data_IF_901412391465
#
_entry.id   IF_901412391465
#
_cell.length_a   1.000
_cell.length_b   1.000
_cell.length_c   1.000
_cell.angle_alpha   90.00
_cell.angle_beta   90.00
_cell.angle_gamma   90.00
#
_symmetry.space_group_name_H-M   'P 1'
#
loop_
_entity.id
_entity.type
_entity.pdbx_description
1 polymer ?
#
# COMPACT_ATOMS: atom_id res chain seq x y z
N UNK A 1 15.77 21.78 6.76
CA UNK A 1 16.33 20.57 7.64
C UNK A 1 14.85 19.61 7.66
N UNK A 2 15.91 18.56 8.40
CA UNK A 2 14.53 17.60 8.83
C UNK A 2 14.14 17.18 9.88
N UNK A 3 12.81 18.02 10.26
CA UNK A 3 12.49 17.80 11.84
C UNK A 3 12.66 16.43 12.62
N UNK A 4 12.89 15.70 12.04
CA UNK A 4 13.27 14.24 12.08
C UNK A 4 14.10 13.74 12.29
N UNK A 5 14.98 12.55 13.32
CA UNK A 5 15.96 12.20 13.32
C UNK A 5 15.49 10.34 13.03
N UNK A 6 16.54 9.48 12.42
CA UNK A 6 16.46 8.21 11.43
C UNK A 6 17.62 7.40 13.04
N UNK A 7 16.67 6.75 13.18
CA UNK A 7 17.25 6.02 14.80
C UNK A 7 17.85 4.64 13.73
N UNK A 8 19.10 4.04 13.90
CA UNK A 8 19.94 3.51 13.26
C UNK A 8 19.48 2.15 13.91
N UNK A 9 19.31 2.13 15.17
CA UNK A 9 19.25 0.61 15.76
C UNK A 9 17.62 0.09 15.67
N UNK A 10 17.17 1.35 15.47
CA UNK A 10 15.46 0.84 15.28
C UNK A 10 15.52 0.03 13.90
N UNK A 11 16.18 1.17 12.71
CA UNK A 11 16.33 0.05 11.61
C UNK A 11 16.71 -1.14 11.48
N UNK A 12 17.56 -1.31 12.25
CA UNK A 12 18.20 -2.87 12.40
C UNK A 12 17.52 -3.55 13.02
N UNK A 13 16.87 -3.47 13.77
CA UNK A 13 15.99 -4.05 14.55
C UNK A 13 14.58 -4.37 13.76
N UNK A 14 14.29 -3.52 13.29
CA UNK A 14 12.91 -3.73 12.52
C UNK A 14 13.68 -5.00 11.32
N UNK A 15 14.46 -4.16 10.97
CA UNK A 15 14.77 -4.81 9.28
C UNK A 15 15.61 -6.87 9.75
N UNK A 16 16.09 -6.65 10.95
CA UNK A 16 15.83 -7.91 11.30
C UNK A 16 14.83 -8.88 11.47
N UNK A 17 13.87 -8.07 12.06
CA UNK A 17 12.68 -9.29 11.88
C UNK A 17 11.90 -8.94 11.00
N UNK A 18 12.31 -8.28 9.60
CA UNK A 18 10.87 -8.53 8.24
C UNK A 18 12.40 -9.62 7.43
N UNK A 19 13.78 -9.45 7.91
CA UNK A 19 14.44 -10.67 7.13
C UNK A 19 13.92 -11.81 7.81
N UNK A 20 13.93 -12.03 9.29
CA UNK A 20 13.29 -13.48 9.95
C UNK A 20 11.92 -13.93 8.52
N UNK A 21 11.03 -12.56 8.90
CA UNK A 21 9.94 -13.02 8.31
C UNK A 21 9.54 -13.93 6.73
N UNK A 22 11.12 -12.96 5.92
CA UNK A 22 11.40 -13.16 4.73
C UNK A 22 9.86 -13.03 3.66
N UNK A 23 10.46 -13.15 2.42
CA UNK A 23 9.11 -13.17 1.25
C UNK A 23 8.08 -13.81 1.72
N UNK A 24 8.14 -15.13 1.95
CA UNK A 24 6.59 -16.18 2.35
C UNK A 24 5.76 -15.39 3.53
N UNK A 25 6.33 -14.77 4.65
CA UNK A 25 6.32 -14.65 5.49
C UNK A 25 5.47 -12.99 5.09
N UNK A 26 5.60 -12.18 4.35
CA UNK A 26 5.32 -10.81 3.87
C UNK A 26 3.93 -11.27 2.87
N UNK A 27 4.07 -12.23 2.34
CA UNK A 27 3.09 -12.64 1.23
C UNK A 27 1.63 -13.39 1.76
N UNK A 28 1.95 -14.24 3.44
CA UNK A 28 0.78 -14.41 4.50
C UNK A 28 -0.15 -12.91 4.37
N UNK A 29 0.82 -12.05 4.36
CA UNK A 29 -0.07 -10.48 4.86
C UNK A 29 -0.84 -10.29 3.64
N UNK A 30 -0.42 -10.21 2.54
CA UNK A 30 -1.06 -9.83 1.03
C UNK A 30 -2.82 -10.94 1.68
N UNK A 31 -2.05 -12.23 1.53
CA UNK A 31 -3.58 -13.68 0.94
C UNK A 31 -4.56 -13.24 2.47
N UNK A 32 -4.51 -12.34 3.34
CA UNK A 32 -5.48 -11.47 4.28
C UNK A 32 -5.40 -10.27 4.34
N UNK A 33 -5.00 -9.83 3.54
CA UNK A 33 -5.82 -7.81 2.90
C UNK A 33 -6.66 -8.26 2.13
N UNK A 34 -8.09 -7.73 3.18
CA UNK A 34 -9.39 -7.05 2.21
C UNK A 34 -9.65 -6.22 1.15
N UNK A 35 -7.99 -5.63 0.79
CA UNK A 35 -8.18 -5.39 -0.88
C UNK A 35 -7.31 -6.45 -2.13
N UNK A 36 -6.61 -7.18 -1.39
CA UNK A 36 -5.92 -8.23 -1.73
C UNK A 36 -7.29 -9.47 -2.48
N UNK A 37 -8.09 -9.73 -1.48
CA UNK A 37 -9.35 -10.48 -1.38
C UNK A 37 -10.26 -10.30 -2.70
N UNK A 38 -10.62 -8.48 -2.35
CA UNK A 38 -11.18 -8.05 -3.33
C UNK A 38 -11.04 -7.91 -4.87
N UNK A 39 -9.31 -7.91 -5.01
CA UNK A 39 -8.82 -8.23 -6.56
C UNK A 39 -9.10 -9.45 -6.66
N UNK A 40 -8.73 -10.34 -6.04
CA UNK A 40 -8.25 -12.13 -6.15
C UNK A 40 -10.02 -11.96 -6.72
N UNK A 41 -11.28 -11.80 -6.23
CA UNK A 41 -12.28 -11.95 -7.09
C UNK A 41 -12.18 -11.74 -8.09
N UNK A 42 -11.94 -10.26 -8.35
CA UNK A 42 -11.99 -9.50 -9.90
C UNK A 42 -11.43 -10.15 -10.59
N UNK A 43 -10.08 -10.37 -10.39
CA UNK A 43 -9.19 -11.33 -11.31
C UNK A 43 -9.72 -13.00 -11.98
N UNK A 44 -10.56 -13.70 -10.93
CA UNK A 44 -11.01 -14.69 -10.94
C UNK A 44 -12.43 -14.54 -11.93
N UNK A 45 -12.85 -13.66 -12.26
CA UNK A 45 -14.27 -13.02 -13.05
C UNK A 45 -13.69 -12.15 -14.11
N UNK A 46 -13.01 -11.17 -14.45
CA UNK A 46 -12.20 -10.55 -15.16
C UNK A 46 -11.33 -10.96 -16.18
N UNK A 47 -10.46 -11.91 -15.58
CA UNK A 47 -9.18 -12.35 -15.91
C UNK A 47 -8.33 -11.06 -16.36
N UNK A 48 -7.06 -11.13 -17.17
CA UNK A 48 -5.99 -10.51 -17.28
C UNK A 48 -6.67 -8.88 -17.55
N UNK A 49 -7.66 -8.35 -17.99
CA UNK A 49 -7.88 -6.94 -17.75
C UNK A 49 -8.09 -6.47 -16.24
N UNK A 50 -8.44 -6.94 -15.58
CA UNK A 50 -8.67 -7.02 -13.85
C UNK A 50 -7.37 -6.41 -13.48
N UNK A 51 -6.12 -6.18 -14.24
CA UNK A 51 -4.87 -5.40 -13.80
C UNK A 51 -4.79 -4.26 -14.03
N UNK A 52 -5.56 -4.07 -15.33
CA UNK A 52 -6.12 -2.57 -15.97
C UNK A 52 -6.55 -2.05 -14.82
N UNK A 53 -7.86 -2.80 -14.69
CA UNK A 53 -8.62 -1.81 -13.87
C UNK A 53 -8.12 -1.86 -12.31
N UNK A 54 -7.54 -2.73 -11.74
CA UNK A 54 -7.50 -2.03 -10.41
C UNK A 54 -6.06 -1.37 -10.46
N UNK A 55 -5.37 -0.96 -11.26
CA UNK A 55 -4.00 -0.09 -11.94
C UNK A 55 -4.68 1.32 -11.89
N UNK A 56 -5.63 1.56 -12.68
CA UNK A 56 -6.69 2.72 -12.73
C UNK A 56 -7.38 3.25 -11.71
N UNK A 57 -8.05 2.22 -11.23
CA UNK A 57 -8.69 2.56 -9.93
C UNK A 57 -7.41 2.83 -8.84
N UNK A 58 -6.21 2.31 -8.58
CA UNK A 58 -5.63 2.80 -8.05
C UNK A 58 -4.55 4.29 -8.02
N UNK A 59 -5.45 4.83 -9.20
CA UNK A 59 -4.88 6.21 -9.58
C UNK A 59 -5.41 7.09 -8.84
N UNK A 60 -6.85 6.47 -8.84
CA UNK A 60 -7.82 7.91 -7.92
C UNK A 60 -8.46 7.16 -6.77
N UNK A 61 -8.10 6.24 -5.76
CA UNK A 61 -8.01 6.38 -4.52
C UNK A 61 -7.42 6.62 -3.92
N UNK A 62 -8.05 8.13 -3.65
CA UNK A 62 -7.69 9.19 -2.55
C UNK A 62 -8.81 9.67 -2.26
N UNK A 63 -8.30 10.49 -1.05
CA UNK A 63 -9.86 11.24 -0.26
C UNK A 63 -10.95 10.42 -0.36
N UNK A 64 -11.34 9.15 -0.37
CA UNK A 64 -12.33 8.33 0.01
C UNK A 64 -13.17 9.04 1.12
N UNK A 65 -14.95 8.73 0.66
CA UNK A 65 -15.65 8.90 1.78
C UNK A 65 -15.90 7.74 2.10
N UNK A 66 -15.33 6.48 2.45
CA UNK A 66 -15.23 5.58 3.07
C UNK A 66 -14.12 4.89 3.75
N UNK A 67 -13.92 3.83 4.17
CA UNK A 67 -12.79 2.72 4.80
C UNK A 67 -11.95 2.32 2.92
N UNK A 68 -11.29 2.45 2.78
CA UNK A 68 -10.28 1.98 1.95
C UNK A 68 -10.33 0.14 1.38
N UNK A 69 -11.03 -0.54 2.64
CA UNK A 69 -11.44 -1.88 2.47
C UNK A 69 -12.67 -1.86 1.66
N UNK A 70 -14.19 -1.28 1.89
CA UNK A 70 -14.95 -1.07 2.03
C UNK A 70 -15.40 -0.65 0.29
N UNK A 71 -14.07 0.20 -0.22
CA UNK A 71 -13.95 0.87 -1.45
C UNK A 71 -13.67 0.05 -2.68
N UNK A 72 -12.45 -0.87 -2.00
CA UNK A 72 -12.29 -2.12 -3.14
C UNK A 72 -13.27 -2.88 -3.10
N UNK A 73 -13.84 -3.22 -1.96
CA UNK A 73 -14.98 -4.51 -2.04
C UNK A 73 -15.72 -4.14 -2.99
N UNK A 74 -16.45 -2.75 -2.98
CA UNK A 74 -17.54 -1.87 -4.32
C UNK A 74 -16.96 -1.71 -5.13
N UNK A 75 -15.64 -1.95 -5.77
CA UNK A 75 -15.21 -1.65 -6.79
C UNK A 75 -15.19 -3.02 -7.18
N UNK A 76 -14.27 -4.05 -7.26
CA UNK A 76 -14.86 -5.48 -7.14
C UNK A 76 -16.20 -6.01 -7.70
N UNK A 77 -17.21 -5.33 -6.64
CA UNK A 77 -18.98 -6.46 -6.54
C UNK A 77 -19.40 -4.94 -8.09
N UNK A 78 -18.84 -4.20 -7.93
CA UNK A 78 -19.32 -3.56 -9.66
C UNK A 78 -18.61 -3.54 -10.68
N UNK A 79 -17.93 -4.00 -10.80
CA UNK A 79 -16.79 -4.33 -11.66
C UNK A 79 -16.77 -5.55 -12.44
N UNK A 80 -17.28 -6.85 -11.62
CA UNK A 80 -17.31 -8.45 -11.78
C UNK A 80 -19.11 -8.25 -12.85
N UNK A 81 -19.77 -7.78 -12.73
CA UNK A 81 -20.70 -7.39 -13.02
C UNK A 81 -20.62 -6.96 -14.90
N UNK A 82 -19.45 -6.37 -15.14
CA UNK A 82 -19.83 -5.47 -16.18
C UNK A 82 -18.19 -5.53 -17.23
N UNK A 83 -17.41 -6.33 -16.32
CA UNK A 83 -16.23 -6.84 -17.29
C UNK A 83 -16.16 -7.34 -18.55
N UNK A 84 -17.54 -8.46 -18.82
CA UNK A 84 -18.18 -9.00 -19.36
C UNK A 84 -17.94 -8.33 -21.13
N UNK A 85 -16.89 -8.32 -22.00
CA UNK A 85 -16.96 -7.19 -22.93
C UNK A 85 -15.66 -6.47 -22.86
N UNK A 86 -15.14 -6.10 -21.90
CA UNK A 86 -14.12 -4.82 -22.13
C UNK A 86 -13.03 -5.46 -22.98
N UNK A 87 -12.84 -4.66 -24.18
CA UNK A 87 -11.66 -5.42 -25.14
C UNK A 87 -10.59 -4.57 -25.39
N UNK A 88 -10.76 -3.29 -25.23
CA UNK A 88 -9.66 -2.12 -25.08
C UNK A 88 -9.49 -1.59 -24.09
N UNK A 89 -8.31 -1.33 -23.91
CA UNK A 89 -7.92 0.52 -23.29
C UNK A 89 -8.77 1.44 -22.44
N UNK A 90 -9.60 2.01 -23.33
CA UNK A 90 -10.44 3.09 -23.47
C UNK A 90 -11.51 2.40 -22.56
N UNK A 91 -12.27 1.62 -23.09
CA UNK A 91 -13.55 0.96 -22.17
C UNK A 91 -12.87 0.75 -20.86
N UNK A 92 -11.85 0.35 -20.60
CA UNK A 92 -10.98 -0.06 -19.13
C UNK A 92 -11.39 1.24 -18.18
N UNK A 93 -10.91 2.07 -18.73
CA UNK A 93 -10.85 3.57 -17.99
C UNK A 93 -12.05 4.22 -17.95
N UNK A 94 -12.82 3.98 -18.92
CA UNK A 94 -14.48 4.54 -18.83
C UNK A 94 -15.61 3.58 -18.09
N UNK A 95 -14.81 3.05 -17.54
CA UNK A 95 -15.95 1.94 -16.66
C UNK A 95 -15.10 2.03 -15.37
N UNK A 96 -14.12 2.32 -15.27
CA UNK A 96 -13.36 2.97 -14.03
C UNK A 96 -13.89 4.55 -13.69
N UNK A 97 -13.84 5.52 -14.24
CA UNK A 97 -14.51 6.38 -14.45
C UNK A 97 -16.23 6.54 -13.89
N UNK A 98 -17.03 5.56 -14.51
CA UNK A 98 -18.00 5.70 -14.28
C UNK A 98 -18.42 5.34 -12.66
N UNK A 99 -17.74 4.10 -12.35
CA UNK A 99 -17.51 3.40 -11.08
C UNK A 99 -17.34 4.91 -9.95
N UNK A 100 -15.90 5.88 -10.67
CA UNK A 100 -15.49 6.75 -9.82
C UNK A 100 -16.82 8.12 -9.45
N UNK A 101 -17.26 7.93 -11.12
CA UNK A 101 -18.34 9.33 -10.78
C UNK A 101 -19.46 9.08 -9.84
N UNK A 102 -19.70 7.17 -9.77
CA UNK A 102 -21.05 6.59 -8.95
C UNK A 102 -20.96 6.97 -7.26
N UNK A 103 -19.09 6.65 -7.09
CA UNK A 103 -19.01 5.82 -5.91
C UNK A 103 -17.78 6.55 -4.86
N UNK A 104 -16.56 7.72 -6.14
CA UNK A 104 -16.24 8.17 -5.54
C UNK A 104 -15.75 9.87 -5.59
N UNK A 105 -16.87 10.44 -4.93
CA UNK A 105 -17.43 11.47 -5.69
C UNK A 105 -16.31 12.90 -4.86
N UNK A 106 -15.41 12.59 -3.83
CA UNK A 106 -14.70 14.04 -3.32
C UNK A 106 -13.64 14.64 -4.25
N UNK A 107 -13.34 15.41 -4.57
CA UNK A 107 -12.60 15.73 -5.51
C UNK A 107 -12.67 15.26 -6.85
N UNK A 108 -14.21 15.02 -7.32
CA UNK A 108 -14.25 14.17 -8.16
C UNK A 108 -13.50 15.03 -9.52
N UNK A 109 -13.53 16.04 -9.44
CA UNK A 109 -13.27 16.53 -11.01
C UNK A 109 -11.65 16.97 -11.72
N UNK A 110 -10.92 16.49 -10.14
CA UNK A 110 -9.55 16.52 -10.52
C UNK A 110 -9.02 14.24 -10.45
N UNK A 111 -10.03 13.23 -10.36
CA UNK A 111 -10.08 12.12 -10.15
C UNK A 111 -10.60 12.34 -11.84
N UNK A 112 -11.47 13.02 -12.76
CA UNK A 112 -11.72 12.53 -13.65
C UNK A 112 -10.82 13.12 -14.73
N UNK A 113 -9.98 14.49 -14.01
CA UNK A 113 -9.38 15.19 -15.11
C UNK A 113 -7.90 13.87 -15.01
N UNK A 114 -7.81 13.30 -14.24
CA UNK A 114 -6.69 11.93 -14.14
C UNK A 114 -7.08 10.90 -14.80
N UNK A 115 -8.01 10.35 -14.90
CA UNK A 115 -8.29 9.33 -15.89
C UNK A 115 -8.82 10.00 -17.17
N UNK A 116 -8.51 11.41 -17.40
CA UNK A 116 -8.96 11.65 -19.27
C UNK A 116 -7.27 11.59 -19.40
N UNK A 117 -5.74 12.09 -18.66
CA UNK A 117 -4.77 11.80 -18.94
C UNK A 117 -4.52 10.44 -19.08
N UNK A 118 -5.00 9.45 -18.30
CA UNK A 118 -4.87 8.09 -18.13
C UNK A 118 -5.31 7.64 -19.53
N UNK A 119 -6.19 8.02 -20.61
CA UNK A 119 -6.90 7.35 -21.64
C UNK A 119 -5.72 7.32 -22.56
N UNK A 120 -4.49 8.46 -22.43
CA UNK A 120 -3.29 8.75 -23.86
C UNK A 120 -2.11 7.89 -23.16
N UNK A 121 -2.56 6.85 -21.66
CA UNK A 121 -1.06 6.36 -21.22
C UNK A 121 -1.71 5.03 -21.49
N UNK A 122 -1.92 4.32 -22.52
CA UNK A 122 -2.17 2.49 -22.83
C UNK A 122 -0.99 2.10 -23.02
N UNK A 123 0.26 2.89 -23.38
CA UNK A 123 1.50 2.13 -24.05
C UNK A 123 2.27 1.83 -22.23
N UNK A 124 1.84 2.72 -21.31
CA UNK A 124 2.47 2.20 -19.39
C UNK A 124 1.42 1.22 -19.43
N UNK A 125 0.48 0.39 -19.49
CA UNK A 125 -0.34 -0.53 -18.83
C UNK A 125 -0.05 -1.52 -19.16
N UNK A 126 0.09 -1.76 -20.97
CA UNK A 126 0.71 -3.13 -22.05
C UNK A 126 2.06 -3.51 -21.17
N UNK A 127 2.72 -2.60 -20.17
CA UNK A 127 4.04 -3.48 -19.37
C UNK A 127 3.40 -4.13 -18.64
N UNK A 128 2.09 -3.97 -17.64
CA UNK A 128 1.57 -4.89 -16.60
C UNK A 128 1.12 -5.93 -17.40
N UNK A 129 0.62 -6.39 -18.64
CA UNK A 129 0.18 -7.55 -18.77
C UNK A 129 1.83 -8.33 -19.18
N UNK A 130 2.76 -8.12 -19.58
CA UNK A 130 4.07 -8.70 -18.88
C UNK A 130 4.54 -9.14 -17.36
N UNK A 131 3.46 -8.82 -16.65
CA UNK A 131 4.38 -8.54 -15.30
C UNK A 131 5.33 -7.51 -14.87
N UNK A 132 5.55 -6.50 -15.79
CA UNK A 132 6.24 -5.79 -15.63
C UNK A 132 6.50 -4.38 -14.84
N UNK A 133 6.21 -4.18 -13.38
CA UNK A 133 5.62 -3.44 -12.34
C UNK A 133 6.46 -1.94 -12.81
N UNK A 134 7.93 -2.23 -12.97
CA UNK A 134 8.98 -1.21 -12.65
C UNK A 134 8.84 -0.84 -14.15
N UNK A 135 8.88 -1.38 -15.30
CA UNK A 135 8.32 -0.31 -16.58
C UNK A 135 6.94 0.66 -16.52
N UNK A 136 5.81 -0.13 -16.45
CA UNK A 136 4.69 0.37 -15.88
C UNK A 136 4.89 2.53 -15.17
N UNK A 137 5.60 1.85 -14.15
CA UNK A 137 5.76 3.02 -13.05
C UNK A 137 6.15 4.28 -13.57
N UNK A 138 7.66 3.92 -13.96
CA UNK A 138 8.37 4.60 -15.38
C UNK A 138 7.67 5.44 -16.42
N UNK A 139 6.90 4.76 -17.33
CA UNK A 139 6.12 4.71 -18.48
C UNK A 139 5.15 6.51 -17.98
N UNK A 140 4.29 5.45 -16.45
CA UNK A 140 3.02 6.39 -15.78
C UNK A 140 3.33 7.09 -15.51
N UNK A 141 4.61 7.71 -14.87
CA UNK A 141 4.46 9.00 -13.72
C UNK A 141 5.25 9.89 -15.41
N UNK A 142 6.02 9.71 -16.33
CA UNK A 142 6.17 10.46 -17.32
C UNK A 142 4.79 11.28 -18.20
N UNK A 143 3.90 10.28 -18.03
CA UNK A 143 2.61 9.88 -18.88
C UNK A 143 1.57 11.10 -18.19
N UNK A 144 1.69 10.27 -16.68
CA UNK A 144 0.50 11.48 -15.98
C UNK A 144 1.20 12.86 -15.30
N UNK A 145 2.21 13.00 -15.91
CA UNK A 145 3.12 13.86 -15.02
C UNK A 145 3.34 14.22 -14.00
N UNK A 146 3.83 13.05 -12.96
CA UNK A 146 3.97 12.89 -11.40
C UNK A 146 4.94 12.36 -11.38
N UNK A 147 5.63 12.53 -9.90
CA UNK A 147 6.84 11.72 -9.38
C UNK A 147 6.44 10.39 -9.37
N UNK A 148 7.56 9.59 -9.40
CA UNK A 148 7.69 8.13 -9.85
C UNK A 148 7.16 7.47 -8.36
N UNK A 149 7.87 8.11 -7.26
CA UNK A 149 7.73 7.79 -5.77
C UNK A 149 5.99 7.50 -5.16
N UNK A 150 5.31 8.89 -5.91
CA UNK A 150 4.27 9.74 -5.73
C UNK A 150 2.94 8.60 -4.96
N UNK A 151 2.55 8.72 -3.79
CA UNK A 151 1.87 8.04 -2.87
C UNK A 151 0.41 7.12 -4.29
N UNK A 152 -0.22 7.56 -4.61
CA UNK A 152 -0.80 7.06 -5.92
C UNK A 152 -0.11 6.60 -7.24
N UNK A 153 0.94 6.58 -7.66
CA UNK A 153 1.66 5.90 -8.49
C UNK A 153 2.18 4.83 -8.44
N UNK A 154 2.30 4.73 -7.17
CA UNK A 154 3.16 3.48 -6.12
C UNK A 154 2.12 2.62 -5.53
N UNK A 155 1.05 3.41 -5.36
CA UNK A 155 -0.72 2.27 -4.62
C UNK A 155 -0.65 1.99 -5.80
N UNK A 156 -1.03 2.59 -7.17
CA UNK A 156 -1.51 1.73 -8.67
C UNK A 156 -0.72 0.33 -8.61
N UNK A 157 1.04 0.67 -8.55
CA UNK A 157 0.88 -0.35 -8.72
C UNK A 157 1.36 -1.51 -7.96
N UNK A 158 1.02 -0.86 -6.53
CA UNK A 158 0.77 -2.57 -5.37
C UNK A 158 -0.77 -2.84 -5.98
N UNK A 159 -1.47 -2.49 -7.00
CA UNK A 159 -2.81 -2.72 -6.55
C UNK A 159 -2.91 -4.03 -7.96
N UNK A 160 -1.71 -3.49 -8.76
CA UNK A 160 -1.01 -3.86 -10.12
C UNK A 160 -0.82 -5.48 -9.63
N UNK A 161 0.46 -5.35 -8.83
CA UNK A 161 0.42 -6.52 -8.10
C UNK A 161 0.18 -7.76 -7.43
N UNK A 162 -0.98 -7.11 -6.49
CA UNK A 162 -1.78 -7.76 -6.00
C UNK A 162 -3.15 -8.50 -6.96
N UNK A 163 -3.49 -7.49 -8.04
CA UNK A 163 -4.45 -8.65 -9.23
C UNK A 163 -3.02 -9.95 -10.08
N UNK A 164 -1.39 -9.64 -10.54
CA UNK A 164 -0.49 -10.38 -10.96
C UNK A 164 -0.80 -11.21 -10.11
N UNK A 165 -0.08 -11.13 -8.56
CA UNK A 165 -0.36 -12.00 -7.82
C UNK A 165 -0.92 -13.50 -7.84
N UNK A 166 -2.33 -12.66 -8.11
CA UNK A 166 -3.66 -13.50 -7.69
C UNK A 166 -3.32 -14.40 -9.00
N UNK A 167 -3.68 -13.88 -10.34
CA UNK A 167 -3.37 -14.41 -10.99
C UNK A 167 -1.95 -15.40 -11.63
N UNK A 168 -0.88 -16.02 -10.43
CA UNK A 168 0.24 -16.25 -10.47
C UNK A 168 1.13 -15.88 -11.13
N UNK A 169 1.24 -14.50 -11.32
CA UNK A 169 2.44 -14.01 -11.97
C UNK A 169 3.48 -13.55 -10.99
N UNK A 170 4.49 -13.85 -11.19
CA UNK A 170 5.44 -13.59 -10.16
C UNK A 170 6.00 -11.99 -10.63
N UNK A 171 6.07 -10.85 -10.22
CA UNK A 171 6.59 -9.44 -10.49
C UNK A 171 8.10 -9.59 -9.52
N UNK A 172 8.97 -8.70 -10.48
CA UNK A 172 9.51 -7.72 -9.56
C UNK A 172 9.39 -6.59 -8.49
N UNK A 173 9.54 -6.74 -7.52
CA UNK A 173 8.85 -5.38 -7.00
C UNK A 173 9.91 -4.49 -6.27
N UNK A 174 11.44 -4.76 -6.59
CA UNK A 174 12.60 -4.51 -6.15
C UNK A 174 12.99 -2.71 -6.15
N UNK A 175 13.14 -2.35 -5.59
CA UNK A 175 13.64 -0.21 -5.86
C UNK A 175 12.12 0.25 -6.64
N UNK A 176 11.15 -0.17 -5.39
CA UNK A 176 9.87 0.20 -5.48
C UNK A 176 9.28 0.72 -4.41
N UNK A 177 9.42 1.72 -3.95
CA UNK A 177 9.22 2.36 -2.38
C UNK A 177 8.23 2.15 -2.26
N UNK A 178 7.95 2.65 -1.06
CA UNK A 178 6.27 2.21 -0.17
C UNK A 178 5.48 3.49 -0.61
N UNK A 179 4.09 3.12 -0.22
CA UNK A 179 2.87 4.18 -0.65
C UNK A 179 2.59 4.48 0.61
N UNK A 180 3.39 6.13 0.93
CA UNK A 180 3.28 6.87 2.20
C UNK A 180 2.16 7.17 2.53
N UNK A 181 1.07 6.51 3.32
CA UNK A 181 0.06 7.39 3.84
C UNK A 181 -0.24 7.43 5.14
N UNK A 182 -1.11 7.96 6.13
CA UNK A 182 -1.57 7.82 7.19
C UNK A 182 -0.88 6.73 8.22
N UNK A 183 -1.10 5.58 7.74
CA UNK A 183 -0.79 4.06 8.85
C UNK A 183 0.30 4.07 8.69
N UNK A 184 1.03 4.21 7.09
CA UNK A 184 2.56 4.09 7.28
C UNK A 184 3.35 5.22 8.22
N UNK A 185 2.79 6.92 8.07
CA UNK A 185 3.48 7.45 8.68
C UNK A 185 3.58 7.16 10.44
N UNK A 186 2.34 6.98 10.49
CA UNK A 186 1.82 6.33 11.61
C UNK A 186 3.52 5.27 12.66
N UNK A 187 2.75 3.67 11.89
CA UNK A 187 4.09 3.19 12.23
C UNK A 187 5.46 3.20 12.03
N UNK A 188 5.98 4.11 10.97
CA UNK A 188 6.70 4.35 11.19
C UNK A 188 7.64 5.18 12.37
N UNK A 189 6.68 6.11 13.11
CA UNK A 189 6.90 6.56 14.41
C UNK A 189 6.43 6.01 15.60
N UNK A 190 5.54 4.54 15.51
CA UNK A 190 5.38 3.40 16.69
C UNK A 190 6.54 2.54 16.55
N UNK A 191 7.13 2.61 15.31
CA UNK A 191 8.34 1.13 15.21
C UNK A 191 9.54 2.25 16.04
N UNK A 192 9.53 3.26 16.08
CA UNK A 192 10.85 4.61 16.50
C UNK A 192 11.71 4.41 15.29
N UNK A 193 11.64 4.37 14.24
CA UNK A 193 12.52 4.99 13.17
C UNK A 193 12.51 6.09 12.74
N UNK A 194 11.48 6.91 13.04
CA UNK A 194 11.78 8.19 13.25
C UNK A 194 11.14 9.04 14.04
N UNK A 195 11.80 9.74 14.85
CA UNK A 195 11.63 10.49 16.26
C UNK A 195 11.82 11.90 16.10
N UNK A 196 10.91 12.82 16.62
CA UNK A 196 11.15 14.11 16.43
C UNK A 196 12.37 14.79 17.04
N UNK A 197 13.33 16.27 16.84
CA UNK A 197 14.35 16.35 17.39
C UNK A 197 13.74 16.89 18.99
N UNK A 198 12.57 17.20 19.06
CA UNK A 198 12.22 17.63 20.77
C UNK A 198 11.58 16.30 21.48
N UNK A 199 12.58 15.72 22.48
CA UNK A 199 11.94 14.48 22.85
C UNK A 199 10.42 15.32 23.63
N UNK A 200 9.54 14.86 24.09
CA UNK A 200 8.00 14.53 24.91
C UNK A 200 7.82 13.67 25.27
N UNK A 201 6.95 13.25 26.28
CA UNK A 201 6.59 11.73 26.18
C UNK A 201 5.56 11.49 25.35
N UNK A 202 5.67 10.38 24.65
CA UNK A 202 4.85 9.77 22.90
C UNK A 202 3.70 9.15 23.48
N UNK A 203 2.42 10.41 23.74
CA UNK A 203 1.37 9.81 23.87
C UNK A 203 0.71 9.23 22.10
N UNK A 204 -0.22 8.37 22.03
CA UNK A 204 -0.61 8.25 20.61
C UNK A 204 -0.98 8.74 19.90
N UNK A 205 -2.04 9.57 20.31
CA UNK A 205 -2.84 10.98 20.10
C UNK A 205 -1.47 12.47 19.49
N UNK A 206 -0.36 12.30 20.26
CA UNK A 206 0.40 13.08 19.54
C UNK A 206 1.13 12.75 18.61
N UNK A 207 1.37 11.33 18.44
CA UNK A 207 2.39 10.28 17.05
C UNK A 207 1.43 10.79 16.07
N UNK A 208 -0.12 10.23 16.09
CA UNK A 208 -1.11 11.03 15.23
C UNK A 208 -1.01 12.08 14.18
N UNK A 209 -0.34 13.48 15.24
CA UNK A 209 -0.41 14.77 15.12
C UNK A 209 0.85 14.61 14.53
N UNK A 210 2.16 13.89 14.60
CA UNK A 210 3.25 13.83 14.20
C UNK A 210 3.10 13.38 12.72
N UNK A 211 2.37 12.03 12.61
CA UNK A 211 2.14 11.44 11.65
C UNK A 211 1.61 12.10 10.28
N UNK A 212 0.49 12.95 10.39
CA UNK A 212 0.37 13.69 9.74
C UNK A 212 1.27 15.09 8.90
N UNK A 213 1.73 15.74 10.06
CA UNK A 213 2.47 16.40 9.42
C UNK A 213 4.21 15.86 8.90
N UNK A 214 4.23 14.79 9.02
CA UNK A 214 4.91 13.70 8.55
C UNK A 214 4.54 12.97 6.72
N UNK A 215 3.32 13.20 7.13
CA UNK A 215 2.93 13.47 5.39
C UNK A 215 3.24 14.37 4.67
N UNK A 216 3.31 15.58 4.72
CA UNK A 216 3.64 16.70 3.96
C UNK A 216 5.29 16.52 3.51
N UNK A 217 6.26 15.76 4.11
CA UNK A 217 7.88 14.86 3.89
C UNK A 217 7.72 13.83 3.30
N UNK A 218 7.09 13.03 2.93
CA UNK A 218 6.92 11.66 2.52
C UNK A 218 8.56 11.49 2.18
N UNK A 219 8.92 11.62 1.90
CA UNK A 219 10.73 11.46 1.58
C UNK A 219 11.36 10.80 2.67
N UNK A 220 10.93 11.85 4.26
CA UNK A 220 11.63 11.05 5.37
C UNK A 220 11.20 9.79 5.45
N UNK A 221 9.78 9.63 5.47
CA UNK A 221 8.92 7.89 5.32
C UNK A 221 9.72 6.76 4.27
N UNK A 222 10.03 7.19 3.38
CA UNK A 222 10.66 6.35 2.38
C UNK A 222 12.08 5.94 2.49
N UNK A 223 12.86 6.76 3.01
CA UNK A 223 14.46 7.08 3.40
C UNK A 223 14.39 5.50 4.39
N UNK A 224 13.58 5.82 5.30
CA UNK A 224 13.83 4.70 6.28
C UNK A 224 13.48 3.36 5.74
N UNK A 225 12.26 3.21 5.45
CA UNK A 225 11.87 2.25 4.59
C UNK A 225 12.49 1.19 3.77
N UNK A 226 12.91 2.34 3.02
CA UNK A 226 13.74 1.88 2.08
C UNK A 226 15.40 1.34 2.16
N UNK A 227 15.64 1.84 3.67
CA UNK A 227 16.95 1.27 4.32
C UNK A 227 16.65 -0.20 4.87
N UNK A 228 15.25 -0.17 5.18
CA UNK A 228 14.94 -1.52 5.85
C UNK A 228 14.36 -2.35 5.12
N UNK A 229 14.34 -2.24 3.86
CA UNK A 229 13.95 -2.65 2.46
C UNK A 229 15.44 -3.38 2.05
N UNK A 230 16.55 -2.68 2.06
CA UNK A 230 17.70 -2.77 1.72
C UNK A 230 18.41 -3.61 2.34
N UNK A 231 18.17 -3.68 4.26
CA UNK A 231 18.96 -4.53 4.94
C UNK A 231 18.37 -5.40 5.03
N UNK A 232 16.55 -5.87 5.04
CA UNK A 232 16.46 -7.17 5.06
C UNK A 232 16.40 -8.02 3.65
N UNK A 233 16.47 -7.35 2.73
CA UNK A 233 16.18 -7.92 1.60
C UNK A 233 14.71 -8.00 0.91
N UNK A 234 13.83 -7.46 1.86
CA UNK A 234 12.70 -7.69 1.44
C UNK A 234 12.36 -6.48 0.75
N UNK A 235 11.33 -6.21 -0.99
CA UNK A 235 11.54 -4.96 -1.51
C UNK A 235 9.94 -4.29 -0.32
N UNK A 236 10.17 -3.04 -0.54
CA UNK A 236 9.66 -2.10 0.38
C UNK A 236 8.00 -1.82 0.16
N UNK A 237 7.60 -2.30 -1.27
CA UNK A 237 6.18 -2.34 -1.68
C UNK A 237 5.72 -3.91 -1.34
N UNK A 238 6.39 -4.78 -0.43
CA UNK A 238 5.98 -5.86 0.34
C UNK A 238 5.93 -5.96 1.64
N UNK A 239 7.06 -5.51 2.34
CA UNK A 239 7.02 -4.48 3.53
C UNK A 239 5.08 -3.64 3.91
N UNK A 240 4.77 -2.55 2.47
CA UNK A 240 3.71 -2.16 2.87
C UNK A 240 2.62 -2.55 3.70
N UNK A 241 2.37 -4.16 3.11
CA UNK A 241 1.05 -4.58 3.38
C UNK A 241 1.62 -5.03 4.99
N UNK A 242 1.94 -5.38 5.42
CA UNK A 242 2.32 -6.27 7.48
C UNK A 242 1.97 -4.57 7.63
N UNK A 243 2.73 -3.73 7.25
CA UNK A 243 2.42 -2.57 8.12
C UNK A 243 1.07 -1.64 7.68
N UNK A 244 0.17 -1.93 7.25
CA UNK A 244 -0.51 -1.05 6.60
C UNK A 244 -1.76 -1.66 7.62
N UNK A 245 -1.86 -3.38 7.73
CA UNK A 245 -2.72 -4.28 8.33
C UNK A 245 -2.41 -4.11 9.87
N UNK A 246 -1.36 -3.84 10.52
CA UNK A 246 -1.14 -3.59 11.90
C UNK A 246 -1.55 -2.09 12.09
N UNK A 247 -0.73 -1.12 10.92
CA UNK A 247 -1.24 0.05 11.35
C UNK A 247 -2.46 0.60 11.36
N UNK A 248 -3.57 -0.23 10.51
CA UNK A 248 -5.02 0.11 10.99
C UNK A 248 -5.66 -0.83 12.38
N UNK A 249 -4.78 -0.95 13.14
CA UNK A 249 -5.04 -1.62 14.66
C UNK A 249 -4.35 -0.86 15.63
N UNK A 250 -3.61 -0.50 15.81
CA UNK A 250 -2.67 0.23 16.47
C UNK A 250 -3.46 1.26 17.63
N UNK A 251 -4.68 2.18 17.00
CA UNK A 251 -5.13 2.52 17.55
C UNK A 251 -6.06 2.13 18.59
N UNK A 252 -6.45 0.98 18.05
CA UNK A 252 -7.75 0.56 18.73
C UNK A 252 -7.30 -0.58 19.99
N UNK A 253 -6.21 -1.54 19.88
CA UNK A 253 -5.55 -2.81 20.11
C UNK A 253 -4.18 -2.59 20.55
N UNK A 254 -4.44 -3.16 21.52
CA UNK A 254 -2.65 -3.33 22.55
C UNK A 254 -2.35 -4.29 21.41
N UNK A 255 -0.69 -4.87 21.43
CA UNK A 255 0.00 -5.19 21.18
C UNK A 255 -0.15 -6.84 20.76
N UNK A 256 -1.11 -7.33 21.83
CA UNK A 256 -1.55 -8.58 22.12
C UNK A 256 -2.58 -8.80 21.56
N UNK A 257 -3.79 -8.06 21.45
CA UNK A 257 -5.06 -8.12 20.81
C UNK A 257 -4.34 -7.83 19.45
N UNK A 258 -3.86 -7.27 18.30
CA UNK A 258 -3.10 -6.87 17.48
C UNK A 258 -2.92 -7.84 16.77
N UNK A 259 -2.14 -8.85 17.44
CA UNK A 259 -1.54 -10.54 17.24
C UNK A 259 -2.89 -11.50 16.75
N UNK A 260 -3.91 -11.36 17.92
CA UNK A 260 -5.25 -12.20 18.32
C UNK A 260 -5.33 -11.42 16.60
N UNK A 261 -6.33 -10.22 16.67
CA UNK A 261 -7.07 -9.78 15.74
C UNK A 261 -6.06 -10.19 14.49
N UNK A 262 -5.15 -10.48 14.22
CA UNK A 262 -4.45 -10.28 12.66
C UNK A 262 -4.45 -12.28 12.48
N UNK A 263 -4.83 -13.57 13.41
CA UNK A 263 -4.95 -14.81 13.51
C UNK A 263 -6.25 -14.91 13.67
N UNK A 264 -7.22 -13.79 13.65
CA UNK A 264 -8.83 -14.01 13.25
C UNK A 264 -8.76 -13.98 11.94
N UNK A 265 -8.07 -13.26 11.32
CA UNK A 265 -7.97 -12.83 9.73
C UNK A 265 -7.37 -14.04 8.73
N UNK A 266 -6.65 -15.23 9.10
CA UNK A 266 -6.13 -16.75 9.21
C UNK A 266 -4.93 -16.36 8.63
N UNK A 267 -4.33 -15.52 9.02
CA UNK A 267 -2.49 -14.92 8.77
C UNK A 267 -2.16 -16.20 9.40
N UNK A 268 -1.22 -16.84 8.47
CA UNK A 268 -0.65 -18.27 8.74
C UNK A 268 1.17 -17.68 8.87
N UNK A 269 1.66 -16.95 10.13
CA UNK A 269 3.05 -16.48 10.29
C UNK A 269 3.37 -17.12 11.79
N UNK A 270 4.54 -17.90 11.76
CA UNK A 270 4.42 -17.65 12.87
C UNK A 270 4.37 -17.13 14.49
N UNK A 271 4.24 -17.72 15.43
CA UNK A 271 3.35 -16.66 16.37
C UNK A 271 4.51 -15.96 17.02
N UNK A 272 5.99 -16.16 17.48
CA UNK A 272 6.87 -15.70 18.27
C UNK A 272 7.17 -14.75 17.03
N UNK A 273 7.36 -15.19 15.91
CA UNK A 273 7.41 -14.12 15.00
C UNK A 273 6.72 -12.93 14.93
N UNK A 274 5.08 -13.20 14.45
CA UNK A 274 4.39 -12.69 14.68
C UNK A 274 4.11 -11.76 15.62
N UNK A 275 4.34 -11.82 16.55
CA UNK A 275 4.31 -11.06 18.19
C UNK A 275 5.60 -9.90 17.89
N UNK A 276 6.93 -10.68 17.13
CA UNK A 276 8.02 -10.10 17.56
C UNK A 276 7.72 -8.58 16.69
N UNK A 277 7.17 -8.74 15.26
CA UNK A 277 6.64 -8.34 14.49
C UNK A 277 6.09 -6.85 14.91
N UNK A 278 4.83 -7.21 15.43
CA UNK A 278 4.24 -6.43 16.16
C UNK A 278 4.66 -5.70 17.03
N UNK A 279 5.39 -5.92 17.91
CA UNK A 279 5.96 -5.80 18.93
C UNK A 279 7.70 -4.70 18.39
N UNK A 280 8.13 -4.88 17.60
CA UNK A 280 9.12 -3.96 16.76
C UNK A 280 8.49 -2.52 15.98
N UNK A 281 6.84 -2.79 15.52
CA UNK A 281 6.08 -2.01 15.22
C UNK A 281 5.41 -1.11 16.04
N UNK A 282 5.53 -1.47 17.11
CA UNK A 282 4.69 -0.70 18.38
C UNK A 282 5.77 -0.47 19.36
N UNK A 283 6.89 -0.55 19.03
CA UNK A 283 8.08 -0.74 19.77
C UNK A 283 7.73 1.27 20.78
N UNK A 284 7.48 2.31 20.34
CA UNK A 284 7.54 3.72 21.39
C UNK A 284 6.30 3.47 22.07
N UNK A 285 5.25 2.70 21.89
CA UNK A 285 3.75 2.57 22.52
C UNK A 285 3.97 1.63 23.77
N UNK A 286 5.31 1.33 23.44
CA UNK A 286 5.47 0.05 24.33
C UNK A 286 6.42 0.58 26.06
N UNK A 287 7.36 1.55 25.16
CA UNK A 287 8.21 2.12 25.90
C UNK A 287 8.30 3.60 26.73
N UNK A 288 6.94 4.14 26.34
CA UNK A 288 6.87 5.19 26.92
C UNK A 288 5.77 5.66 27.74
#
# INVERSE_FOLDING_TARGET
MSIYLVNEERVKAVSTVFKSLGRDGCEEFIRVDPQYVSLSRLQSSCGAVSVELAAINGLVSYMLNMKGEEFWSLFADFITSKCSGVKDFKKTVELVEEFTRRYNKLYLDAKIRRLNKVLRCADAFESLKRGQIKEYLSRLSLCIDTERESKTVVFSAKMAYYTLRSAGVNADLTKISIPVDRRVALVTLTSGLLSPLKKSKNTLEKLENLAKELLKHPQNVRVVWDAVSEESGIPALLIDTPLWLIGGRIKMLKADEIVKSLRRLGLLVDELLLTRLVNELTYVLRTS
#
